data_IF_828607998984
#
_entry.id   IF_828607998984
#
_cell.length_a   1.000
_cell.length_b   1.000
_cell.length_c   1.000
_cell.angle_alpha   90.00
_cell.angle_beta   90.00
_cell.angle_gamma   90.00
#
_symmetry.space_group_name_H-M   'P 1'
#
loop_
_entity.id
_entity.type
_entity.pdbx_description
1 polymer ?
#
# COMPACT_ATOMS: atom_id res chain seq x y z
N UNK A 1 -0.41 9.99 1.63
CA UNK A 1 -0.04 9.17 0.70
C UNK A 1 0.99 8.85 0.10
N UNK A 2 1.26 7.32 -0.32
CA UNK A 2 2.64 6.29 -0.22
C UNK A 2 2.78 6.29 -1.55
N UNK A 3 4.10 6.56 -2.51
CA UNK A 3 4.07 6.87 -3.76
C UNK A 3 5.78 6.33 -3.98
N UNK A 4 5.55 5.44 -4.79
CA UNK A 4 7.28 4.79 -5.21
C UNK A 4 8.00 5.80 -6.02
N UNK A 5 8.93 5.50 -6.21
CA UNK A 5 10.07 6.47 -6.91
C UNK A 5 9.99 7.08 -8.16
N UNK A 6 9.02 6.64 -9.02
CA UNK A 6 8.46 6.69 -9.90
C UNK A 6 7.32 7.01 -10.13
N UNK A 7 6.46 7.41 -8.71
CA UNK A 7 4.89 7.88 -9.16
C UNK A 7 4.13 7.44 -9.60
N UNK A 8 4.63 5.59 -10.20
CA UNK A 8 4.03 4.94 -11.29
C UNK A 8 2.98 3.95 -10.42
N UNK A 9 3.17 3.82 -8.90
CA UNK A 9 2.33 2.97 -8.01
C UNK A 9 2.10 4.05 -6.75
N UNK A 10 1.05 4.77 -6.50
CA UNK A 10 0.50 5.23 -5.40
C UNK A 10 -0.68 4.62 -4.45
N UNK A 11 -0.81 4.69 -3.66
CA UNK A 11 -1.12 3.59 -2.32
C UNK A 11 -1.73 4.69 -1.28
N UNK A 12 -3.08 4.79 -1.04
CA UNK A 12 -3.93 4.92 0.33
C UNK A 12 -4.15 4.29 1.18
N UNK A 13 -3.83 4.90 2.61
CA UNK A 13 -4.44 4.15 3.69
C UNK A 13 -5.43 5.05 4.06
N UNK A 14 -6.66 4.82 4.00
CA UNK A 14 -7.99 5.47 4.36
C UNK A 14 -8.38 5.05 5.42
N UNK A 15 -8.74 5.99 6.26
CA UNK A 15 -8.95 6.20 8.09
C UNK A 15 -10.18 5.29 8.43
N UNK A 16 -10.72 4.47 7.26
CA UNK A 16 -11.69 3.14 7.52
C UNK A 16 -11.16 1.81 7.47
N UNK A 17 -9.50 1.84 7.12
CA UNK A 17 -8.98 0.61 7.73
C UNK A 17 -9.11 0.16 6.05
N UNK A 18 -9.18 0.86 5.02
CA UNK A 18 -8.85 0.48 3.77
C UNK A 18 -8.44 1.23 3.10
N UNK A 19 -7.66 0.13 2.19
CA UNK A 19 -6.39 0.57 0.97
C UNK A 19 -7.03 0.82 -0.11
N UNK A 20 -6.09 1.79 -0.85
CA UNK A 20 -6.66 1.79 -2.48
C UNK A 20 -5.29 2.27 -3.22
N UNK A 21 -4.91 1.17 -4.37
CA UNK A 21 -3.95 1.57 -4.69
C UNK A 21 -3.86 1.86 -6.54
N UNK A 22 -3.40 2.81 -6.82
CA UNK A 22 -3.42 3.27 -8.28
C UNK A 22 -2.43 2.46 -8.79
N UNK A 23 -1.90 1.93 -9.92
CA UNK A 23 -0.62 1.68 -10.54
C UNK A 23 -0.91 2.22 -12.56
N UNK A 24 0.29 3.34 -12.68
CA UNK A 24 0.01 3.93 -13.73
C UNK A 24 -1.23 4.95 -14.13
N UNK A 25 -1.97 4.64 -15.13
CA UNK A 25 -3.12 5.20 -15.52
C UNK A 25 -4.47 4.22 -15.16
N UNK A 26 -4.54 3.05 -14.48
CA UNK A 26 -5.16 2.45 -13.82
C UNK A 26 -5.17 2.66 -12.36
N UNK A 27 -6.84 3.36 -12.29
CA UNK A 27 -7.09 3.70 -10.51
C UNK A 27 -7.33 2.56 -10.13
N UNK A 28 -7.23 2.48 -8.54
CA UNK A 28 -7.82 1.32 -7.89
C UNK A 28 -7.62 0.04 -8.65
N UNK A 29 -6.27 0.01 -8.68
CA UNK A 29 -5.65 -1.31 -9.47
C UNK A 29 -6.17 -2.38 -8.50
N UNK A 30 -5.58 -2.17 -7.25
CA UNK A 30 -5.99 -3.16 -5.86
C UNK A 30 -6.87 -2.36 -4.81
N UNK A 31 -7.51 -3.11 -4.26
CA UNK A 31 -7.90 -2.58 -3.15
C UNK A 31 -8.55 -3.36 -1.92
N UNK A 32 -8.81 -3.15 -0.77
CA UNK A 32 -9.15 -4.29 0.47
C UNK A 32 -8.85 -3.11 1.48
N UNK A 33 -8.74 -4.38 2.64
CA UNK A 33 -8.42 -4.35 4.09
C UNK A 33 -7.31 -3.83 4.30
N UNK A 34 -6.74 -3.25 5.26
CA UNK A 34 -4.67 -3.74 5.81
C UNK A 34 -5.26 -3.04 7.35
N UNK A 35 -4.24 -3.73 8.04
CA UNK A 35 -3.88 -3.60 9.58
C UNK A 35 -2.57 -3.30 9.63
N UNK A 36 -2.44 -2.75 10.69
CA UNK A 36 -0.82 -2.39 10.62
C UNK A 36 -0.71 -2.91 12.23
N UNK A 37 0.59 -3.60 12.46
CA UNK A 37 1.46 -3.73 13.99
C UNK A 37 2.67 -3.50 14.13
N UNK A 38 2.83 -2.74 14.85
CA UNK A 38 4.05 -2.55 14.93
C UNK A 38 5.08 -2.09 13.83
N UNK A 39 5.86 -2.70 12.77
CA UNK A 39 6.66 -2.02 11.68
C UNK A 39 5.83 -2.69 10.56
N UNK A 40 4.68 -4.10 10.77
CA UNK A 40 4.40 -4.81 9.50
C UNK A 40 3.22 -4.38 9.35
N UNK A 41 2.89 -3.93 7.97
CA UNK A 41 1.45 -3.72 7.24
C UNK A 41 0.69 -5.37 6.73
N UNK A 42 -0.54 -6.14 7.17
CA UNK A 42 -0.68 -6.95 6.23
C UNK A 42 -2.46 -6.65 5.44
N UNK A 43 -2.47 -6.76 3.94
CA UNK A 43 -3.55 -6.54 3.32
C UNK A 43 -4.26 -7.64 3.20
N UNK A 44 -5.34 -7.47 3.28
CA UNK A 44 -6.71 -8.29 2.39
C UNK A 44 -7.27 -7.65 1.49
N UNK A 45 -7.09 -8.35 0.13
CA UNK A 45 -7.00 -7.48 -0.99
C UNK A 45 -8.86 -8.04 -1.45
N UNK A 46 -10.01 -6.99 -1.63
CA UNK A 46 -11.51 -7.88 -2.17
C UNK A 46 -11.35 -9.09 -3.21
N UNK A 47 -10.21 -9.17 -3.68
CA UNK A 47 -10.07 -10.24 -4.84
C UNK A 47 -10.03 -11.53 -3.83
N UNK A 48 -9.49 -11.53 -2.91
CA UNK A 48 -9.56 -12.49 -1.20
C UNK A 48 -7.78 -12.93 -1.66
N UNK A 49 -7.05 -12.09 -1.96
CA UNK A 49 -5.69 -12.43 -1.81
C UNK A 49 -5.08 -11.55 -0.81
N UNK A 50 -4.15 -11.93 0.10
CA UNK A 50 -3.68 -11.30 1.39
C UNK A 50 -2.05 -11.23 0.56
N UNK A 51 -1.60 -9.88 1.25
CA UNK A 51 -0.19 -8.96 0.49
C UNK A 51 0.39 -8.51 1.76
N UNK A 52 1.80 -8.11 1.86
CA UNK A 52 2.37 -8.22 3.54
C UNK A 52 3.47 -7.01 3.08
N UNK A 53 3.68 -5.67 4.02
CA UNK A 53 4.72 -4.79 3.48
C UNK A 53 5.48 -4.82 5.27
N UNK A 54 6.52 -3.84 4.76
CA UNK A 54 7.18 -3.24 6.15
C UNK A 54 7.51 -2.05 6.62
N UNK A 55 7.58 -1.03 7.41
CA UNK A 55 7.98 0.46 7.63
C UNK A 55 9.25 0.36 8.03
N UNK A 56 10.36 0.65 7.23
CA UNK A 56 11.60 0.75 7.22
C UNK A 56 12.00 2.27 7.25
N UNK A 57 12.49 2.85 8.18
CA UNK A 57 13.01 4.26 8.24
C UNK A 57 12.08 5.14 7.52
N UNK A 58 10.75 5.24 7.85
CA UNK A 58 9.91 5.78 7.37
C UNK A 58 9.32 5.70 5.74
N UNK A 59 10.15 4.87 5.39
CA UNK A 59 9.53 4.10 4.15
C UNK A 59 8.55 3.05 4.37
N UNK A 60 7.76 2.79 3.54
CA UNK A 60 7.38 1.28 3.52
C UNK A 60 7.77 0.65 2.56
N UNK A 61 7.93 -0.78 2.19
CA UNK A 61 8.49 -1.90 1.52
C UNK A 61 7.18 -2.96 1.48
N UNK A 62 6.60 -3.14 0.25
CA UNK A 62 6.07 -3.72 -0.09
C UNK A 62 5.85 -4.11 -1.55
N UNK A 63 5.25 -5.77 -1.67
CA UNK A 63 5.14 -6.17 -2.82
C UNK A 63 6.65 -5.54 -4.45
N UNK A 64 7.80 -5.57 -3.91
CA UNK A 64 9.27 -5.33 -3.93
C UNK A 64 9.54 -3.57 -4.56
N UNK A 65 8.63 -2.94 -4.24
CA UNK A 65 8.51 -1.12 -4.04
C UNK A 65 8.96 -0.61 -2.79
N UNK A 66 9.56 0.00 -2.64
CA UNK A 66 10.00 1.28 -2.23
C UNK A 66 8.95 2.44 -2.03
N UNK A 67 8.10 3.02 -1.30
CA UNK A 67 7.12 4.31 -1.20
C UNK A 67 7.76 4.97 0.22
N UNK A 68 7.60 6.13 -0.11
CA UNK A 68 8.17 7.53 0.42
C UNK A 68 6.31 7.76 0.41
N UNK A 69 6.27 8.82 1.81
CA UNK A 69 4.85 9.28 2.00
C UNK A 69 4.61 10.72 1.77
N UNK A 70 4.32 11.18 0.62
CA UNK A 70 3.79 12.29 0.30
C UNK A 70 2.35 12.84 1.10
#
# INVERSE_FOLDING_TARGET
MWVDDNDFVRQELLPDGRYDEARGDRPSAYQGRYWINGNRIDYLDDLGFWAFGEFQDGSLHHAGYRFTRR
#
